data_IF_073375810878
#
_entry.id   IF_073375810878
#
_cell.length_a   1.000
_cell.length_b   1.000
_cell.length_c   1.000
_cell.angle_alpha   90.00
_cell.angle_beta   90.00
_cell.angle_gamma   90.00
#
_symmetry.space_group_name_H-M   'P 1'
#
loop_
_entity.id
_entity.type
_entity.pdbx_description
1 polymer ?
#
# COMPACT_ATOMS: atom_id res chain seq x y z
N UNK A 1 18.78 2.75 -20.09
CA UNK A 1 17.87 2.28 -21.05
C UNK A 1 17.81 0.30 -21.54
N UNK A 2 16.56 0.44 -21.56
CA UNK A 2 16.57 -1.45 -21.94
C UNK A 2 17.45 -1.94 -23.11
N UNK A 3 17.41 -0.74 -24.13
CA UNK A 3 17.82 -0.68 -25.37
C UNK A 3 16.84 -1.47 -26.87
N UNK A 4 15.25 -1.55 -26.22
CA UNK A 4 14.27 -2.05 -27.07
C UNK A 4 14.02 -1.13 -27.88
N UNK A 5 13.71 -1.26 -29.52
CA UNK A 5 13.47 -0.36 -30.58
C UNK A 5 12.17 -0.05 -30.00
N UNK A 6 11.71 1.34 -30.52
CA UNK A 6 10.25 1.88 -30.69
C UNK A 6 9.45 1.00 -31.61
N UNK A 7 9.70 0.59 -32.40
CA UNK A 7 8.81 -0.27 -33.46
C UNK A 7 8.59 -1.57 -32.82
N UNK A 8 9.76 -1.87 -32.11
CA UNK A 8 9.14 -3.37 -31.42
C UNK A 8 8.45 -3.14 -30.08
N UNK A 9 8.67 -2.13 -29.31
CA UNK A 9 7.59 -2.00 -28.13
C UNK A 9 6.02 -2.25 -28.04
N UNK A 10 5.46 -3.22 -27.59
CA UNK A 10 3.98 -3.08 -27.71
C UNK A 10 3.75 -2.86 -26.37
N UNK A 11 2.58 -2.87 -26.26
CA UNK A 11 1.91 -1.90 -25.13
C UNK A 11 0.52 -2.79 -24.65
N UNK A 12 0.16 -3.92 -23.66
CA UNK A 12 -0.73 -4.32 -22.93
C UNK A 12 -2.20 -3.65 -22.08
N UNK A 13 -2.64 -2.99 -22.49
CA UNK A 13 -3.67 -2.18 -21.17
C UNK A 13 -4.62 -2.98 -20.59
N UNK A 14 -4.40 -2.90 -19.13
CA UNK A 14 -4.96 -3.70 -18.30
C UNK A 14 -6.24 -2.93 -17.65
N UNK A 15 -7.83 -3.76 -17.96
CA UNK A 15 -8.67 -2.47 -17.02
C UNK A 15 -9.23 -3.44 -16.02
N UNK A 16 -8.98 -2.74 -14.94
CA UNK A 16 -9.07 -3.11 -13.91
C UNK A 16 -10.73 -2.22 -13.13
N UNK A 17 -11.35 -2.74 -12.07
CA UNK A 17 -12.72 -2.16 -11.66
C UNK A 17 -11.73 -1.39 -10.44
N UNK A 18 -12.37 -0.36 -10.59
CA UNK A 18 -11.90 0.90 -9.85
C UNK A 18 -12.23 0.82 -8.21
N UNK A 19 -11.60 0.74 -7.23
CA UNK A 19 -11.49 0.49 -5.93
C UNK A 19 -11.89 1.91 -5.08
N UNK A 20 -12.84 2.04 -3.98
CA UNK A 20 -12.87 2.71 -3.26
C UNK A 20 -12.40 2.78 -1.57
N UNK A 21 -11.62 2.72 -1.48
CA UNK A 21 -10.77 2.19 -0.28
C UNK A 21 -10.45 3.40 0.82
N UNK A 22 -10.60 2.75 2.19
CA UNK A 22 -10.45 3.69 3.58
C UNK A 22 -8.81 4.09 3.34
N UNK A 23 -7.99 2.84 2.89
CA UNK A 23 -6.50 2.72 2.61
C UNK A 23 -6.28 2.53 1.71
N UNK A 24 -5.09 2.88 1.57
CA UNK A 24 -4.35 2.15 0.29
C UNK A 24 -2.53 2.08 1.03
N UNK A 25 -1.54 0.80 0.37
CA UNK A 25 -0.69 0.37 0.87
C UNK A 25 -0.15 0.37 -0.17
N UNK A 26 1.41 -0.02 0.13
CA UNK A 26 2.63 -0.82 -0.32
C UNK A 26 3.17 -0.80 0.56
N UNK A 27 3.75 -2.64 0.36
CA UNK A 27 3.89 -3.32 0.92
C UNK A 27 5.13 -4.23 0.54
N UNK A 28 6.89 -4.06 0.99
CA UNK A 28 8.11 -5.08 0.79
C UNK A 28 8.23 -6.04 1.70
N UNK A 29 8.41 -6.96 0.82
CA UNK A 29 8.05 -8.43 1.80
C UNK A 29 10.23 -8.37 2.20
N UNK A 30 10.92 -7.56 1.94
CA UNK A 30 12.32 -7.57 2.25
C UNK A 30 12.22 -5.61 3.11
N UNK A 31 12.82 -5.81 4.05
CA UNK A 31 12.76 -4.65 4.45
C UNK A 31 13.56 -4.02 3.74
N UNK A 32 12.88 -2.54 2.84
CA UNK A 32 13.83 -1.66 2.27
C UNK A 32 15.16 -0.81 3.53
N UNK A 33 14.79 -0.61 4.72
CA UNK A 33 15.29 0.48 5.58
C UNK A 33 16.32 -0.94 6.11
N UNK A 34 16.28 -2.03 6.23
CA UNK A 34 17.52 -2.82 7.59
C UNK A 34 17.79 -4.22 6.14
N UNK A 35 17.10 -4.34 5.39
CA UNK A 35 17.31 -5.78 4.32
C UNK A 35 16.90 -6.86 5.62
N UNK A 36 16.13 -6.66 6.33
CA UNK A 36 15.57 -7.68 7.18
C UNK A 36 14.51 -8.42 6.29
N UNK A 37 15.16 -9.64 5.83
CA UNK A 37 14.09 -10.93 5.63
C UNK A 37 12.92 -11.28 6.12
N UNK A 38 12.95 -11.16 7.81
CA UNK A 38 12.01 -11.59 8.63
C UNK A 38 10.79 -10.80 8.92
N UNK A 39 10.84 -9.14 7.95
CA UNK A 39 10.10 -8.26 8.29
C UNK A 39 9.36 -7.63 7.04
N UNK A 40 8.04 -8.01 6.90
CA UNK A 40 7.49 -6.85 6.00
C UNK A 40 7.28 -5.85 6.36
N UNK A 41 7.54 -5.04 5.17
CA UNK A 41 7.56 -3.24 5.86
C UNK A 41 6.27 -2.21 4.71
N UNK A 42 5.27 -1.88 5.62
CA UNK A 42 4.06 -1.26 5.03
C UNK A 42 4.36 -0.01 5.10
N UNK A 43 4.30 0.72 3.85
CA UNK A 43 3.34 2.03 4.00
C UNK A 43 2.17 2.10 3.37
N UNK A 44 1.72 3.18 4.37
CA UNK A 44 0.16 3.04 4.31
C UNK A 44 -0.24 4.68 3.85
N UNK A 45 -1.34 5.20 3.28
CA UNK A 45 -1.83 6.32 3.05
C UNK A 45 -3.43 6.38 3.20
N UNK A 46 -4.18 6.98 3.62
CA UNK A 46 -5.61 7.42 3.41
C UNK A 46 -6.27 7.37 1.98
N UNK A 47 -7.61 6.56 1.87
CA UNK A 47 -7.95 7.19 0.20
C UNK A 47 -7.09 6.11 -0.53
N UNK A 48 -6.99 6.89 -1.59
CA UNK A 48 -6.39 5.95 -2.97
C UNK A 48 -4.85 6.08 -2.61
N UNK A 49 -4.20 4.86 -3.69
CA UNK A 49 -2.96 4.81 -3.47
C UNK A 49 -2.13 5.49 -4.25
N UNK A 50 -3.04 6.60 -4.79
CA UNK A 50 -2.30 7.81 -6.11
C UNK A 50 -1.45 8.41 -5.48
N UNK A 51 -1.50 8.60 -3.55
CA UNK A 51 -0.80 9.38 -2.86
C UNK A 51 0.66 9.03 -2.76
N UNK A 52 0.96 7.58 -2.56
CA UNK A 52 1.91 6.94 -2.57
C UNK A 52 2.53 7.11 -3.60
N UNK A 53 1.96 6.43 -4.90
CA UNK A 53 2.47 6.57 -6.39
C UNK A 53 3.46 7.95 -6.69
N UNK A 54 2.47 9.35 -6.71
CA UNK A 54 2.89 10.20 -6.94
C UNK A 54 3.98 10.88 -6.66
N UNK A 55 4.52 10.28 -5.37
CA UNK A 55 5.76 11.27 -5.15
C UNK A 55 5.04 12.53 -4.09
N UNK A 56 3.69 12.59 -3.72
CA UNK A 56 3.14 13.38 -2.85
C UNK A 56 4.14 13.98 -1.68
N UNK A 57 3.77 15.61 -1.30
CA UNK A 57 4.96 16.00 0.11
C UNK A 57 4.09 15.56 0.92
N UNK A 58 4.62 14.89 1.95
CA UNK A 58 4.20 14.17 2.90
C UNK A 58 5.21 12.79 3.60
N UNK A 59 5.02 12.15 4.50
CA UNK A 59 5.62 10.65 5.20
C UNK A 59 3.57 10.14 5.44
N UNK A 60 3.99 9.09 4.49
CA UNK A 60 2.95 7.95 5.13
C UNK A 60 3.17 7.11 6.30
N UNK A 61 1.88 6.55 6.88
CA UNK A 61 2.30 5.91 8.11
C UNK A 61 3.16 4.41 7.42
N UNK A 62 3.87 4.05 8.52
CA UNK A 62 5.43 2.91 8.10
C UNK A 62 4.90 2.34 9.30
N UNK A 63 4.87 0.83 8.57
CA UNK A 63 4.60 -0.49 9.94
C UNK A 63 5.59 -1.34 9.53
N UNK A 64 6.14 -1.88 10.54
CA UNK A 64 7.38 -3.09 10.43
C UNK A 64 6.65 -4.22 10.81
N UNK A 65 6.42 -5.20 10.62
CA UNK A 65 5.82 -6.69 10.83
C UNK A 65 6.80 -8.07 10.88
N UNK A 66 6.81 -8.43 11.91
CA UNK A 66 7.99 -9.68 12.11
C UNK A 66 6.86 -10.67 11.15
N UNK A 67 7.49 -11.43 10.61
CA UNK A 67 6.77 -12.47 9.86
C UNK A 67 6.54 -13.76 10.73
N UNK A 68 7.11 -14.10 11.68
CA UNK A 68 7.40 -15.38 12.46
C UNK A 68 6.27 -15.04 14.06
N UNK A 69 6.42 -14.13 14.76
CA UNK A 69 6.23 -13.44 16.11
C UNK A 69 4.49 -12.99 16.41
N UNK A 70 4.63 -11.91 14.98
CA UNK A 70 3.32 -11.12 14.98
C UNK A 70 3.63 -9.27 15.66
N UNK A 71 5.22 -9.19 15.95
CA UNK A 71 5.54 -8.05 16.24
C UNK A 71 5.43 -6.72 15.37
N UNK A 72 4.89 -5.95 15.33
CA UNK A 72 4.60 -5.13 14.85
C UNK A 72 5.08 -3.69 15.48
N UNK A 73 5.73 -3.16 15.09
CA UNK A 73 6.45 -1.15 15.13
C UNK A 73 5.49 -0.39 14.25
N UNK A 74 5.66 0.45 15.03
CA UNK A 74 5.41 2.01 14.01
C UNK A 74 6.66 2.83 13.75
N UNK A 75 7.20 2.36 12.80
CA UNK A 75 8.58 3.49 12.14
C UNK A 75 7.61 4.91 11.78
N UNK A 76 6.77 5.25 11.41
CA UNK A 76 6.54 6.42 11.23
C UNK A 76 4.82 6.99 11.28
N UNK A 77 4.30 7.76 11.86
CA UNK A 77 3.16 8.51 11.48
C UNK A 77 3.04 9.36 10.46
N UNK A 78 1.63 9.26 9.75
CA UNK A 78 1.52 9.87 8.19
C UNK A 78 1.18 11.39 8.70
N UNK A 79 1.85 12.67 7.29
CA UNK A 79 1.44 13.74 7.61
C UNK A 79 1.14 14.22 6.15
N UNK A 80 0.70 13.05 5.14
CA UNK A 80 -0.14 14.17 4.11
C UNK A 80 -0.95 15.26 4.47
N UNK A 81 -1.22 15.89 3.62
CA UNK A 81 -2.64 16.97 3.61
C UNK A 81 -3.06 16.40 3.38
N UNK A 82 -3.77 15.82 2.35
CA UNK A 82 -4.99 15.84 1.62
C UNK A 82 -4.92 14.24 1.07
N UNK A 83 -6.28 13.85 1.29
CA UNK A 83 -6.61 12.16 0.67
C UNK A 83 -7.19 12.22 -0.49
N UNK A 84 -7.51 10.99 -1.33
CA UNK A 84 -8.20 10.79 -2.63
C UNK A 84 -9.49 10.26 -2.30
N UNK A 85 -10.26 10.83 -2.66
CA UNK A 85 -11.57 9.92 -2.82
C UNK A 85 -12.35 9.62 -3.68
N UNK A 86 -12.55 8.57 -4.24
CA UNK A 86 -13.54 8.14 -5.88
C UNK A 86 -15.02 8.75 -5.30
N UNK A 87 -15.62 9.72 -6.24
CA UNK A 87 -16.36 10.58 -6.06
C UNK A 87 -17.72 9.40 -5.75
N UNK A 88 -18.47 8.67 -4.75
CA UNK A 88 -20.07 8.15 -4.59
C UNK A 88 -21.20 8.83 -5.27
N UNK A 89 -21.23 9.51 -5.84
CA UNK A 89 -22.56 9.90 -6.54
C UNK A 89 -22.30 9.79 -8.20
N UNK A 90 -22.40 8.75 -8.85
CA UNK A 90 -22.57 8.37 -10.22
C UNK A 90 -21.94 6.88 -10.97
N UNK A 91 -21.94 6.78 -11.68
CA UNK A 91 -20.87 5.36 -12.38
C UNK A 91 -19.33 6.10 -11.99
N UNK A 92 -18.77 5.06 -11.81
CA UNK A 92 -17.16 5.43 -11.99
C UNK A 92 -16.85 6.15 -13.05
N UNK A 93 -16.68 7.47 -13.04
CA UNK A 93 -16.41 8.20 -14.07
C UNK A 93 -14.71 8.78 -14.22
N UNK A 94 -14.16 8.07 -13.05
CA UNK A 94 -12.28 8.57 -13.28
C UNK A 94 -12.31 9.84 -11.96
N UNK A 95 -13.41 10.38 -11.89
CA UNK A 95 -13.42 11.84 -10.87
C UNK A 95 -13.07 11.27 -9.60
N UNK A 96 -12.37 12.00 -8.98
CA UNK A 96 -11.42 11.90 -7.32
C UNK A 96 -11.80 13.01 -7.64
N UNK A 97 -12.38 13.25 -5.55
CA UNK A 97 -12.18 14.36 -4.95
C UNK A 97 -10.91 14.65 -3.65
N UNK A 98 -10.36 15.83 -4.05
CA UNK A 98 -8.71 16.21 -2.95
C UNK A 98 -9.54 16.54 -1.28
N UNK A 99 -9.73 15.72 -0.25
CA UNK A 99 -10.27 16.37 1.23
C UNK A 99 -8.81 16.59 1.89
N UNK A 100 -8.97 17.49 2.89
CA UNK A 100 -7.64 17.60 3.99
C UNK A 100 -7.79 16.46 4.85
N UNK A 101 -6.68 16.02 5.13
CA UNK A 101 -6.85 14.57 6.07
C UNK A 101 -7.53 15.67 7.23
N UNK A 102 -8.02 14.77 8.24
CA UNK A 102 -8.23 14.48 9.79
C UNK A 102 -7.09 13.45 10.41
N UNK A 103 -5.91 13.55 10.49
CA UNK A 103 -5.38 12.59 11.82
C UNK A 103 -5.69 12.05 12.88
N UNK A 104 -6.57 13.35 13.72
CA UNK A 104 -6.99 12.86 15.13
C UNK A 104 -8.16 12.18 14.98
N UNK A 105 -8.88 11.90 13.90
CA UNK A 105 -9.65 10.56 13.79
C UNK A 105 -9.53 9.40 12.82
N UNK A 106 -8.14 8.84 12.43
CA UNK A 106 -8.02 7.97 12.15
C UNK A 106 -7.44 7.44 12.93
N UNK A 107 -7.70 5.73 12.78
CA UNK A 107 -7.45 4.96 13.69
C UNK A 107 -5.67 4.60 13.38
N UNK A 108 -5.22 4.61 12.01
CA UNK A 108 -4.00 4.56 12.39
C UNK A 108 -3.31 5.19 12.95
N UNK A 109 -3.66 6.49 13.17
CA UNK A 109 -3.03 7.56 14.23
C UNK A 109 -3.28 7.27 15.41
N UNK A 110 -4.95 7.00 15.65
CA UNK A 110 -4.90 6.92 17.47
C UNK A 110 -5.14 5.72 18.47
N UNK A 111 -5.53 4.51 17.21
CA UNK A 111 -5.68 3.26 17.75
C UNK A 111 -4.45 2.38 18.10
N UNK A 112 -4.03 2.35 18.81
CA UNK A 112 -2.62 0.76 18.47
C UNK A 112 -2.95 -0.44 18.87
N UNK A 113 -4.17 -0.70 18.94
CA UNK A 113 -4.75 -1.97 18.63
C UNK A 113 -4.92 -2.20 16.89
N UNK A 114 -5.98 -1.53 16.88
CA UNK A 114 -5.99 -1.15 14.80
C UNK A 114 -4.91 -1.13 14.60
N UNK A 115 -3.67 -0.57 14.51
CA UNK A 115 -2.48 -0.47 13.93
C UNK A 115 -1.61 -1.74 14.25
N UNK A 116 -1.87 -2.86 15.23
CA UNK A 116 -1.46 -4.16 15.70
C UNK A 116 -2.22 -5.04 14.82
N UNK A 117 -3.20 -4.92 14.59
CA UNK A 117 -3.92 -5.83 13.70
C UNK A 117 -3.65 -5.53 12.52
N UNK A 118 -3.56 -4.63 11.91
CA UNK A 118 -3.78 -4.32 10.37
C UNK A 118 -2.55 -4.66 9.80
N UNK A 119 -1.14 -4.04 10.88
CA UNK A 119 -0.06 -4.59 10.48
C UNK A 119 0.29 -6.42 10.22
N UNK A 120 -0.21 -7.00 11.41
CA UNK A 120 -0.11 -8.50 11.14
C UNK A 120 -0.84 -8.92 10.05
N UNK A 121 -2.15 -8.27 9.55
CA UNK A 121 -2.85 -8.90 8.21
C UNK A 121 -1.73 -8.25 7.35
N UNK A 122 -1.75 -7.18 7.30
CA UNK A 122 -0.52 -6.90 5.87
C UNK A 122 0.51 -8.00 5.93
N UNK A 123 1.09 -7.74 6.77
CA UNK A 123 2.02 -9.30 7.17
C UNK A 123 2.06 -10.62 6.11
N UNK A 124 0.85 -10.93 6.78
CA UNK A 124 0.58 -12.48 6.64
C UNK A 124 -0.13 -12.28 5.06
N UNK A 125 -0.92 -11.42 4.46
CA UNK A 125 -0.58 -11.16 2.92
C UNK A 125 0.88 -11.12 2.45
N UNK A 126 1.79 -10.26 2.69
CA UNK A 126 2.51 -10.01 2.12
C UNK A 126 3.89 -11.39 2.24
N UNK A 127 3.81 -12.15 3.32
CA UNK A 127 4.09 -13.29 3.31
C UNK A 127 4.03 -14.35 2.70
N UNK A 128 2.37 -14.37 2.30
CA UNK A 128 1.98 -15.63 1.55
C UNK A 128 2.42 -15.62 0.81
N UNK A 129 1.99 -14.05 -0.30
CA UNK A 129 2.86 -13.87 -1.60
C UNK A 129 4.21 -13.77 -2.14
N UNK A 130 5.13 -13.65 -0.83
CA UNK A 130 6.30 -13.84 -1.07
C UNK A 130 6.82 -15.73 -1.45
N UNK A 131 5.81 -16.35 -0.77
CA UNK A 131 6.10 -18.07 -0.56
C UNK A 131 5.67 -18.26 -1.71
N UNK A 132 4.37 -17.63 -2.57
CA UNK A 132 3.91 -18.06 -3.64
C UNK A 132 4.66 -17.75 -4.82
N UNK A 133 5.38 -16.46 -4.77
CA UNK A 133 6.22 -16.64 -5.80
C UNK A 133 8.00 -16.56 -5.67
N UNK A 134 8.27 -17.04 -4.83
CA UNK A 134 9.50 -17.53 -4.22
C UNK A 134 10.26 -16.81 -3.49
N UNK A 135 10.18 -15.41 -3.85
CA UNK A 135 11.10 -14.22 -4.10
C UNK A 135 10.39 -12.97 -3.46
N UNK A 136 11.04 -11.90 -2.86
CA UNK A 136 10.65 -10.99 -1.89
C UNK A 136 9.79 -10.38 -3.03
N UNK A 137 8.65 -9.80 -2.59
CA UNK A 137 8.17 -9.01 -3.43
C UNK A 137 7.55 -7.57 -3.00
N UNK A 138 7.01 -6.53 -4.24
CA UNK A 138 6.69 -5.04 -4.10
C UNK A 138 5.16 -5.90 -4.59
N UNK A 139 4.31 -5.14 -3.17
CA UNK A 139 2.71 -5.39 -3.56
C UNK A 139 2.00 -4.43 -3.15
N UNK A 140 1.32 -3.87 -4.26
CA UNK A 140 0.61 -2.36 -4.19
C UNK A 140 -1.18 -3.31 -3.62
N UNK A 141 -1.79 -2.85 -2.65
CA UNK A 141 -3.16 -3.11 -2.69
C UNK A 141 -3.92 -1.66 -1.54
N UNK A 142 -5.09 -2.37 -1.16
CA UNK A 142 -6.20 -1.36 -0.80
C UNK A 142 -7.01 -1.95 0.93
N UNK A 143 -7.18 -1.14 1.55
CA UNK A 143 -8.73 -1.69 2.24
C UNK A 143 -9.66 -1.50 2.01
N UNK A 144 -10.48 -2.26 2.14
CA UNK A 144 -12.39 -1.57 2.20
C UNK A 144 -12.91 -1.95 3.03
N UNK A 145 -12.88 -1.22 4.50
CA UNK A 145 -13.86 -2.00 5.53
C UNK A 145 -13.07 -2.60 5.84
N UNK A 146 -12.91 -4.25 6.18
CA UNK A 146 -12.02 -5.50 6.77
C UNK A 146 -11.79 -6.24 5.70
N UNK A 147 -11.64 -6.21 4.43
CA UNK A 147 -11.08 -6.59 3.28
C UNK A 147 -9.98 -6.33 2.68
N UNK A 148 -8.93 -7.19 2.60
CA UNK A 148 -7.68 -6.59 1.71
C UNK A 148 -7.76 -6.86 0.35
N UNK A 149 -7.55 -5.98 -0.73
CA UNK A 149 -7.62 -6.13 -1.86
C UNK A 149 -5.82 -6.04 -2.70
N UNK A 150 -5.83 -7.28 -3.11
CA UNK A 150 -4.34 -6.87 -4.06
C UNK A 150 -4.48 -6.42 -5.68
N UNK A 151 -3.68 -5.12 -5.82
CA UNK A 151 -4.05 -4.56 -7.38
C UNK A 151 -2.69 -4.71 -8.07
N UNK A 152 -1.53 -4.99 -7.23
CA UNK A 152 -0.08 -5.10 -8.18
C UNK A 152 0.81 -6.40 -7.05
N UNK A 153 1.35 -7.13 -8.00
CA UNK A 153 2.75 -7.96 -6.85
C UNK A 153 3.60 -7.93 -8.47
N UNK A 154 5.11 -7.44 -7.34
CA UNK A 154 5.80 -7.73 -8.39
C UNK A 154 7.40 -8.04 -7.74
N UNK A 155 8.14 -8.72 -8.45
CA UNK A 155 9.18 -9.22 -7.70
C UNK A 155 9.84 -7.91 -7.72
N UNK A 156 10.26 -7.68 -5.77
CA UNK A 156 10.76 -6.92 -5.02
C UNK A 156 12.14 -5.89 -5.77
N UNK A 157 12.26 -5.09 -6.35
CA UNK A 157 13.87 -5.24 -7.23
C UNK A 157 15.07 -4.54 -5.55
N UNK A 158 16.12 -5.38 -6.08
CA UNK A 158 17.41 -5.39 -5.21
C UNK A 158 18.05 -3.99 -4.69
#
# INVERSE_FOLDING_TARGET
AAGVPQKEAAMAVLVQEMLSPDLSFVLHTLSPTDHDHNSVEAEIAPGLGETLASGTRGTPWRLSSRKFDGLVRTLAFANFSEELLVRSTGPADGEVTHLTVDYSKKPLTVDPIFRQQLGQRLCAVGFFLERKFGCPQDIEGCVIGKDIFIVQTRPQPL
#
